data_IF_401033476992
#
_entry.id   IF_401033476992
#
_cell.length_a   1.000
_cell.length_b   1.000
_cell.length_c   1.000
_cell.angle_alpha   90.00
_cell.angle_beta   90.00
_cell.angle_gamma   90.00
#
_symmetry.space_group_name_H-M   'P 1'
#
loop_
_entity.id
_entity.type
_entity.pdbx_description
1 polymer ?
#
# COMPACT_ATOMS: atom_id res chain seq x y z
N UNK A 1 -44.48 17.81 -33.88
CA UNK A 1 -43.52 16.54 -33.77
C UNK A 1 -41.57 17.23 -34.02
N UNK A 2 -41.60 18.76 -34.60
CA UNK A 2 -39.86 18.28 -34.53
C UNK A 2 -39.19 19.09 -33.56
N UNK A 3 -40.45 19.75 -32.04
CA UNK A 3 -39.53 20.40 -31.42
C UNK A 3 -39.20 19.41 -30.39
N UNK A 4 -39.45 18.27 -30.22
CA UNK A 4 -38.98 16.81 -29.14
C UNK A 4 -38.09 16.06 -30.09
N UNK A 5 -37.85 16.25 -31.18
CA UNK A 5 -36.53 15.78 -31.85
C UNK A 5 -35.42 16.26 -31.97
N UNK A 6 -35.36 17.78 -31.65
CA UNK A 6 -34.32 18.59 -31.65
C UNK A 6 -34.21 17.99 -29.83
N UNK A 7 -34.99 18.52 -29.23
CA UNK A 7 -34.10 18.10 -27.96
C UNK A 7 -33.58 16.70 -27.12
N UNK A 8 -33.69 15.70 -28.22
CA UNK A 8 -33.63 14.80 -28.06
C UNK A 8 -32.36 14.24 -28.64
N UNK A 9 -31.71 15.20 -29.86
CA UNK A 9 -30.60 15.35 -30.82
C UNK A 9 -29.86 16.07 -29.45
N UNK A 10 -30.19 17.01 -28.99
CA UNK A 10 -29.22 18.15 -28.11
C UNK A 10 -29.00 17.13 -26.50
N UNK A 11 -29.81 16.69 -26.17
CA UNK A 11 -29.75 15.57 -24.94
C UNK A 11 -28.17 14.22 -25.42
N UNK A 12 -28.58 13.73 -26.59
CA UNK A 12 -27.93 12.77 -27.18
C UNK A 12 -26.16 13.36 -27.32
N UNK A 13 -26.42 14.14 -28.49
CA UNK A 13 -24.84 15.05 -28.09
C UNK A 13 -24.35 15.48 -26.97
N UNK A 14 -24.65 15.87 -26.15
CA UNK A 14 -24.44 16.15 -25.18
C UNK A 14 -23.78 15.22 -24.08
N UNK A 15 -24.59 13.99 -23.80
CA UNK A 15 -23.93 12.57 -23.66
C UNK A 15 -22.77 12.13 -24.19
N UNK A 16 -22.56 11.97 -25.33
CA UNK A 16 -21.25 11.68 -26.44
C UNK A 16 -20.43 13.07 -26.32
N UNK A 17 -20.53 13.89 -25.74
CA UNK A 17 -19.38 14.85 -25.68
C UNK A 17 -18.76 14.59 -23.90
N UNK A 18 -19.70 14.32 -23.15
CA UNK A 18 -19.07 14.16 -22.12
C UNK A 18 -18.25 12.85 -21.90
N UNK A 19 -18.93 11.58 -22.32
CA UNK A 19 -17.82 10.47 -22.28
C UNK A 19 -17.05 10.57 -23.00
N UNK A 20 -16.65 11.49 -24.05
CA UNK A 20 -15.21 11.71 -24.80
C UNK A 20 -14.46 13.05 -24.20
N UNK A 21 -15.29 13.41 -23.21
CA UNK A 21 -14.05 14.19 -22.24
C UNK A 21 -13.62 13.87 -20.79
N UNK A 22 -14.44 12.58 -20.55
CA UNK A 22 -14.02 11.86 -19.05
C UNK A 22 -13.82 10.53 -19.93
N UNK A 23 -12.12 10.28 -20.34
CA UNK A 23 -12.18 8.63 -20.56
C UNK A 23 -11.72 8.15 -19.38
N UNK A 24 -12.61 6.78 -19.09
CA UNK A 24 -12.87 6.02 -17.81
C UNK A 24 -10.70 5.85 -17.81
N UNK A 25 -10.21 6.43 -17.10
CA UNK A 25 -9.01 6.30 -17.00
C UNK A 25 -8.62 4.52 -15.88
N UNK A 26 -8.62 3.81 -16.44
CA UNK A 26 -8.31 1.96 -15.81
C UNK A 26 -6.89 2.20 -15.27
N UNK A 27 -6.80 2.90 -14.24
CA UNK A 27 -5.52 2.99 -13.58
C UNK A 27 -5.03 1.33 -13.19
N UNK A 28 -4.91 0.83 -14.27
CA UNK A 28 -3.75 -0.89 -14.06
C UNK A 28 -2.24 -0.33 -13.31
N UNK A 29 -2.42 0.15 -12.53
CA UNK A 29 -1.07 0.33 -11.60
C UNK A 29 -0.34 -0.90 -11.02
N UNK A 30 0.66 -1.32 -12.25
CA UNK A 30 1.27 -2.59 -11.57
C UNK A 30 2.45 -1.84 -10.79
N UNK A 31 2.53 -1.70 -9.32
CA UNK A 31 3.19 -0.65 -8.45
C UNK A 31 4.08 -1.69 -7.83
N UNK A 32 5.33 -2.17 -8.56
CA UNK A 32 6.94 -3.27 -8.55
C UNK A 32 7.43 -2.02 -7.99
N UNK A 33 6.70 -1.08 -6.65
CA UNK A 33 7.98 0.51 -5.76
C UNK A 33 8.53 -0.28 -4.97
N UNK A 34 8.32 -1.29 -4.46
CA UNK A 34 8.66 -2.00 -3.62
C UNK A 34 9.67 -3.36 -3.45
N UNK A 35 11.03 -3.03 -3.44
CA UNK A 35 11.87 -4.34 -3.65
C UNK A 35 12.56 -3.49 -2.59
N UNK A 36 12.92 -3.57 -1.44
CA UNK A 36 14.08 -3.60 -0.35
C UNK A 36 14.34 -5.48 -0.70
N UNK A 37 15.72 -5.47 -0.70
CA UNK A 37 16.29 -6.85 -0.43
C UNK A 37 16.42 -7.59 1.06
N UNK A 38 16.29 -6.54 2.37
CA UNK A 38 15.98 -6.85 3.54
C UNK A 38 14.64 -6.43 4.14
N UNK A 39 13.94 -7.47 4.69
CA UNK A 39 12.55 -7.21 5.44
C UNK A 39 12.84 -6.96 6.68
N UNK A 40 13.25 -5.92 7.33
CA UNK A 40 13.05 -5.55 8.67
C UNK A 40 11.82 -5.11 9.24
N UNK A 41 10.81 -5.67 9.58
CA UNK A 41 9.60 -5.36 10.28
C UNK A 41 9.51 -5.34 11.64
N UNK A 42 10.62 -3.97 11.69
CA UNK A 42 10.08 -3.19 12.88
C UNK A 42 9.61 -2.18 13.13
N UNK A 43 8.29 -1.91 14.33
CA UNK A 43 8.14 -1.35 14.71
C UNK A 43 8.45 0.16 15.37
N UNK A 44 8.50 0.92 14.90
CA UNK A 44 9.57 2.34 15.31
C UNK A 44 9.47 2.89 16.74
N UNK A 45 10.25 1.72 17.54
CA UNK A 45 9.72 2.10 19.17
C UNK A 45 10.36 0.81 20.13
N UNK A 46 10.03 -0.60 19.45
CA UNK A 46 9.87 -1.41 20.20
C UNK A 46 10.85 -2.60 20.19
N UNK A 47 11.29 -3.05 21.23
CA UNK A 47 12.44 -4.27 21.61
C UNK A 47 12.34 -5.66 20.37
N UNK A 48 13.08 -5.54 19.99
CA UNK A 48 13.20 -6.33 18.67
C UNK A 48 13.14 -8.08 18.78
N UNK A 49 12.55 -8.79 20.43
CA UNK A 49 12.51 -10.02 20.39
C UNK A 49 11.92 -10.91 19.72
N UNK A 50 10.83 -10.40 18.86
CA UNK A 50 9.55 -10.87 17.66
C UNK A 50 9.80 -10.82 16.25
N UNK A 51 10.88 -9.88 15.95
CA UNK A 51 11.37 -10.09 14.70
C UNK A 51 11.73 -10.94 14.22
N UNK A 52 10.79 -11.57 12.85
CA UNK A 52 10.95 -12.95 12.23
C UNK A 52 11.77 -12.34 11.19
N UNK A 53 13.13 -12.51 11.00
CA UNK A 53 14.03 -12.04 10.13
C UNK A 53 13.93 -13.08 8.97
N UNK A 54 13.45 -12.94 7.78
CA UNK A 54 13.35 -13.56 6.52
C UNK A 54 14.58 -13.16 5.34
N UNK A 55 15.02 -13.87 4.44
CA UNK A 55 15.48 -12.96 3.56
C UNK A 55 14.27 -13.38 2.48
N UNK A 56 14.08 -12.09 1.87
CA UNK A 56 12.96 -12.29 1.01
C UNK A 56 13.58 -13.47 -0.30
N UNK A 57 15.03 -13.20 -0.86
CA UNK A 57 15.54 -14.62 -1.47
C UNK A 57 15.06 -15.53 -1.37
N UNK A 58 14.56 -16.03 -0.14
CA UNK A 58 14.38 -17.64 -0.17
C UNK A 58 12.89 -17.89 0.12
N UNK A 59 12.65 -16.60 -0.50
CA UNK A 59 10.85 -17.31 -0.55
C UNK A 59 10.18 -17.39 -1.76
N UNK A 60 9.24 -18.49 -1.54
CA UNK A 60 8.65 -19.26 -2.65
C UNK A 60 7.77 -17.95 -3.26
N UNK A 61 7.30 -18.29 -4.76
CA UNK A 61 6.73 -16.96 -5.23
C UNK A 61 5.47 -17.20 -4.62
N UNK A 62 4.53 -17.92 -4.32
CA UNK A 62 3.61 -18.00 -3.57
C UNK A 62 3.85 -17.07 -2.22
N UNK A 63 4.23 -17.44 -1.59
CA UNK A 63 5.15 -16.57 -0.03
C UNK A 63 5.25 -15.22 -0.40
N UNK A 64 6.03 -14.90 -1.42
CA UNK A 64 5.95 -13.19 -2.03
C UNK A 64 4.82 -12.72 -2.43
N UNK A 65 3.83 -13.52 -2.93
CA UNK A 65 2.58 -12.98 -3.55
C UNK A 65 1.57 -12.68 -1.99
N UNK A 66 1.89 -13.63 -0.80
CA UNK A 66 1.20 -13.31 0.14
C UNK A 66 1.92 -12.24 0.91
N UNK A 67 3.25 -12.05 0.71
CA UNK A 67 4.16 -10.86 1.33
C UNK A 67 3.36 -9.56 0.81
N UNK A 68 3.48 -9.28 -0.66
CA UNK A 68 3.13 -8.49 -0.97
C UNK A 68 1.79 -7.87 -0.89
N UNK A 69 0.43 -9.08 -0.87
CA UNK A 69 -0.56 -8.44 -0.45
C UNK A 69 -0.94 -8.08 1.06
N UNK A 70 0.21 -8.62 1.92
CA UNK A 70 0.17 -8.04 3.12
C UNK A 70 0.67 -6.44 3.41
N UNK A 71 1.69 -6.71 2.42
CA UNK A 71 2.46 -4.60 2.61
C UNK A 71 1.42 -3.81 1.92
N UNK A 72 0.90 -4.46 0.89
CA UNK A 72 -0.61 -3.51 0.21
C UNK A 72 -1.50 -3.21 1.12
N UNK A 73 -2.18 -4.03 1.93
CA UNK A 73 -2.75 -3.84 2.71
C UNK A 73 -2.63 -2.97 4.21
N UNK A 74 -1.24 -3.50 4.66
CA UNK A 74 -0.53 -2.11 5.54
C UNK A 74 -0.37 -0.74 4.94
N UNK A 75 0.04 -1.18 3.55
CA UNK A 75 0.12 0.50 2.85
C UNK A 75 -1.05 1.28 3.08
N UNK A 76 -2.20 0.87 2.44
CA UNK A 76 -4.00 0.85 2.73
C UNK A 76 -3.70 2.08 3.86
N UNK A 77 -3.85 1.11 4.95
CA UNK A 77 -4.32 1.00 6.21
C UNK A 77 -3.44 2.27 7.27
N UNK A 78 -2.23 2.14 7.00
CA UNK A 78 -1.29 3.38 7.06
C UNK A 78 -1.85 4.97 6.18
N UNK A 79 -2.25 4.92 5.06
CA UNK A 79 -2.27 5.85 4.19
C UNK A 79 -4.05 6.48 5.13
N UNK A 80 -4.90 5.52 5.68
CA UNK A 80 -6.11 5.99 6.33
C UNK A 80 -5.57 6.49 7.35
N UNK A 81 -4.65 6.58 7.99
CA UNK A 81 -4.77 7.62 9.76
C UNK A 81 -3.98 8.52 8.98
N UNK A 82 -3.14 8.91 8.32
CA UNK A 82 -2.80 9.96 7.29
C UNK A 82 -3.90 11.36 7.08
N UNK A 83 -3.55 12.35 7.15
CA UNK A 83 -4.05 13.43 6.38
C UNK A 83 -4.00 13.71 5.33
N UNK A 84 -4.23 14.72 4.22
CA UNK A 84 -4.35 15.16 2.83
C UNK A 84 -2.72 15.37 2.55
N UNK A 85 -2.31 16.08 3.32
CA UNK A 85 -0.51 16.98 3.24
C UNK A 85 0.15 15.70 3.85
N UNK A 86 -0.16 15.28 4.90
CA UNK A 86 0.92 14.11 5.15
C UNK A 86 0.82 13.19 4.04
N UNK A 87 -0.50 12.57 3.23
CA UNK A 87 -0.05 11.48 1.93
C UNK A 87 0.89 12.32 0.94
N UNK A 88 0.66 13.50 0.58
CA UNK A 88 1.00 14.37 -0.33
C UNK A 88 2.76 14.58 -0.42
N UNK A 89 3.00 14.56 1.50
CA UNK A 89 4.33 14.18 1.62
C UNK A 89 5.56 12.92 1.44
N UNK A 90 4.22 12.01 2.15
CA UNK A 90 4.94 10.76 1.96
C UNK A 90 5.01 10.25 0.55
N UNK A 91 4.34 10.38 -0.43
CA UNK A 91 4.20 9.98 -2.12
C UNK A 91 5.60 10.77 -2.61
N UNK A 92 5.54 11.66 -2.14
CA UNK A 92 6.91 12.97 -2.62
C UNK A 92 8.15 11.90 -1.94
N UNK A 93 8.59 11.61 -0.89
CA UNK A 93 9.77 11.06 -0.37
C UNK A 93 9.91 9.78 -0.91
N UNK A 94 8.97 8.88 -1.53
CA UNK A 94 8.74 7.50 -2.13
C UNK A 94 9.45 8.03 -2.98
N UNK A 95 9.06 8.86 -3.78
CA UNK A 95 9.84 9.40 -5.50
C UNK A 95 10.86 9.90 -5.64
N UNK A 96 11.55 10.29 -4.44
CA UNK A 96 13.03 10.82 -4.49
C UNK A 96 13.91 9.90 -4.03
N UNK A 97 12.71 8.09 -3.35
CA UNK A 97 13.80 7.27 -3.62
C UNK A 97 13.78 6.59 -1.96
N UNK A 98 12.79 7.39 -1.44
CA UNK A 98 13.65 6.84 0.08
C UNK A 98 12.14 5.51 0.63
N UNK A 99 13.44 4.93 1.21
CA UNK A 99 12.21 3.45 1.76
C UNK A 99 10.49 4.34 2.53
N UNK A 100 9.80 3.13 2.40
CA UNK A 100 8.44 3.36 2.95
C UNK A 100 8.78 4.20 4.96
N UNK A 101 9.67 3.28 5.37
CA UNK A 101 9.70 3.39 6.74
C UNK A 101 10.48 4.52 6.96
N UNK A 102 11.45 5.17 5.98
CA UNK A 102 12.25 5.94 6.54
C UNK A 102 11.14 7.58 5.97
N UNK A 103 10.04 7.50 4.68
CA UNK A 103 9.28 8.23 4.31
C UNK A 103 8.04 8.48 5.44
N UNK A 104 8.02 7.50 6.12
CA UNK A 104 6.91 8.16 7.43
C UNK A 104 7.45 8.71 8.80
N UNK A 105 8.69 8.20 8.74
CA UNK A 105 9.53 8.84 9.98
C UNK A 105 10.15 10.38 9.24
N UNK A 106 10.36 10.35 8.22
CA UNK A 106 9.78 12.29 7.79
C UNK A 106 8.66 12.97 8.01
N UNK A 107 7.83 12.39 8.22
CA UNK A 107 6.11 13.22 8.25
C UNK A 107 6.38 13.57 9.64
N UNK A 108 5.51 14.75 9.87
CA UNK A 108 5.35 15.47 11.08
C UNK A 108 3.51 14.95 11.60
N UNK A 109 4.21 13.56 12.62
CA UNK A 109 2.98 12.56 12.92
C UNK A 109 2.12 13.09 14.22
N UNK A 110 0.38 12.64 14.53
CA UNK A 110 0.38 13.27 16.04
C UNK A 110 0.75 11.89 16.94
N UNK A 111 0.27 12.05 17.66
CA UNK A 111 0.35 10.86 19.06
C UNK A 111 -0.65 9.42 18.51
N UNK A 112 -1.98 9.93 18.35
CA UNK A 112 -3.09 9.42 17.46
C UNK A 112 -2.46 8.92 16.33
N UNK A 113 -1.84 9.06 15.41
CA UNK A 113 -1.78 8.44 14.19
C UNK A 113 -0.54 7.72 14.56
N UNK A 114 0.88 8.06 15.14
CA UNK A 114 1.56 7.16 15.48
C UNK A 114 0.90 5.74 16.05
N UNK A 115 0.28 5.75 16.95
CA UNK A 115 -0.43 4.87 17.63
C UNK A 115 -1.22 4.04 16.40
N UNK A 116 -2.38 4.50 15.25
CA UNK A 116 -2.80 3.67 14.44
C UNK A 116 -2.01 3.33 13.20
N UNK A 117 -0.69 3.69 13.48
CA UNK A 117 0.61 3.17 12.44
C UNK A 117 1.42 1.84 12.77
N UNK A 118 1.42 1.97 14.10
CA UNK A 118 2.40 1.12 14.74
C UNK A 118 1.26 -0.10 15.10
N UNK A 119 -0.07 -0.35 15.50
CA UNK A 119 -1.26 -0.89 15.37
C UNK A 119 -1.38 -1.74 14.03
N UNK A 120 -0.82 -1.07 12.93
CA UNK A 120 -0.95 -1.48 11.55
C UNK A 120 0.39 -2.43 11.60
N UNK A 121 1.08 -1.77 11.89
CA UNK A 121 2.72 -2.89 11.64
C UNK A 121 2.22 -4.13 12.67
N UNK A 122 1.99 -3.51 13.79
CA UNK A 122 2.37 -5.00 14.36
C UNK A 122 1.22 -6.10 14.34
N UNK A 123 -0.12 -5.58 13.66
CA UNK A 123 -1.57 -6.72 13.23
C UNK A 123 -0.30 -7.24 11.68
N UNK A 124 0.44 -6.66 11.27
CA UNK A 124 1.04 -6.92 9.88
C UNK A 124 1.74 -8.05 9.93
N UNK A 125 2.80 -7.86 11.05
CA UNK A 125 3.61 -8.58 11.68
C UNK A 125 2.98 -9.91 12.16
N UNK A 126 2.20 -9.73 13.09
CA UNK A 126 1.31 -11.12 13.76
C UNK A 126 0.53 -11.79 12.38
N UNK A 127 0.60 -11.26 11.07
CA UNK A 127 -0.27 -12.04 9.85
C UNK A 127 0.73 -12.61 9.12
N UNK A 128 1.87 -12.00 9.52
CA UNK A 128 3.05 -12.61 8.77
C UNK A 128 4.08 -13.33 9.33
N UNK A 129 4.20 -13.65 10.73
CA UNK A 129 4.18 -14.83 11.63
C UNK A 129 3.24 -15.92 11.14
N UNK A 130 1.98 -15.72 11.37
CA UNK A 130 0.80 -17.04 10.38
C UNK A 130 1.65 -17.33 9.47
N UNK A 131 1.85 -16.39 8.12
CA UNK A 131 2.01 -17.09 7.31
C UNK A 131 3.33 -17.88 6.76
N UNK A 132 4.58 -17.68 7.79
CA UNK A 132 5.45 -17.94 7.31
C UNK A 132 6.37 -18.64 8.61
N UNK A 133 5.47 -18.92 9.46
CA UNK A 133 5.66 -19.41 10.60
C UNK A 133 5.93 -21.35 10.19
N UNK A 134 6.09 -22.05 8.83
CA UNK A 134 6.42 -22.99 7.91
C UNK A 134 7.45 -23.26 7.54
N UNK A 135 7.33 -21.48 7.20
CA UNK A 135 9.05 -21.67 6.82
C UNK A 135 10.32 -21.21 7.77
N UNK A 136 10.02 -20.41 8.67
CA UNK A 136 10.47 -20.90 9.88
C UNK A 136 11.60 -22.17 10.65
N UNK A 137 10.34 -23.06 10.00
CA UNK A 137 10.54 -24.49 10.70
C UNK A 137 11.17 -25.31 9.85
N UNK A 138 11.22 -25.34 8.67
CA UNK A 138 11.64 -26.02 7.36
C UNK A 138 13.25 -25.36 7.87
N UNK A 139 13.75 -24.02 8.04
CA UNK A 139 15.21 -23.46 7.63
C UNK A 139 15.63 -24.06 9.40
N UNK A 140 15.22 -23.90 9.88
CA UNK A 140 15.58 -24.37 11.87
C UNK A 140 15.96 -26.04 11.47
N UNK A 141 16.01 -26.67 10.67
CA UNK A 141 16.57 -27.95 10.34
C UNK A 141 17.84 -27.87 9.48
N UNK A 142 18.45 -27.05 9.38
CA UNK A 142 19.86 -27.04 8.61
C UNK A 142 21.08 -26.84 9.45
#
# INVERSE_FOLDING_TARGET
>A
MMIQLTKRLLALVLVVTCTLLFPEITVASANNFFSSPQVIFTSPGEDTQDTITFSEDDLTPQERQKLQAVRQRRNKEILAALDSSQRQQLAHNLHTGSDFNQALEALNLSSEQQDLINAAIDFTNLKLKGIFSHHALIDSHK
#
